data_IF_889571505510
#
_entry.id   IF_889571505510
#
_cell.length_a   1.000
_cell.length_b   1.000
_cell.length_c   1.000
_cell.angle_alpha   90.00
_cell.angle_beta   90.00
_cell.angle_gamma   90.00
#
_symmetry.space_group_name_H-M   'P 1'
#
loop_
_entity.id
_entity.type
_entity.pdbx_description
1 polymer ?
#
# COMPACT_ATOMS: atom_id res chain seq x y z
N UNK A 1 5.39 -6.83 53.63
CA UNK A 1 5.08 -5.65 53.07
C UNK A 1 6.01 -5.61 51.52
N UNK A 2 6.56 -6.30 51.21
CA UNK A 2 7.29 -6.74 49.84
C UNK A 2 6.13 -7.77 49.17
N UNK A 3 5.08 -8.74 49.53
CA UNK A 3 4.83 -9.11 48.66
C UNK A 3 3.36 -8.04 47.86
N UNK A 4 2.75 -7.44 48.82
CA UNK A 4 2.10 -6.35 48.25
C UNK A 4 2.70 -5.52 47.40
N UNK A 5 3.56 -4.96 47.28
CA UNK A 5 4.50 -4.33 46.32
C UNK A 5 4.54 -5.04 44.68
N UNK A 6 5.01 -6.20 44.99
CA UNK A 6 5.03 -7.12 43.68
C UNK A 6 3.98 -7.47 42.91
N UNK A 7 2.54 -7.57 43.99
CA UNK A 7 1.22 -7.49 43.29
C UNK A 7 1.18 -5.97 42.47
N UNK A 8 1.76 -4.70 43.29
CA UNK A 8 1.14 -3.39 42.73
C UNK A 8 2.00 -3.41 41.48
N UNK A 9 3.35 -3.72 41.44
CA UNK A 9 4.20 -3.94 40.22
C UNK A 9 3.36 -4.53 38.92
N UNK A 10 3.22 -5.64 39.05
CA UNK A 10 2.37 -7.08 38.45
C UNK A 10 1.41 -6.04 37.63
N UNK A 11 0.52 -5.34 38.52
CA UNK A 11 -0.66 -4.70 38.10
C UNK A 11 -0.46 -3.57 37.34
N UNK A 12 0.88 -2.25 37.46
CA UNK A 12 1.37 -2.01 36.56
C UNK A 12 1.42 -2.28 35.47
N UNK A 13 2.05 -3.33 35.16
CA UNK A 13 2.94 -3.99 33.65
C UNK A 13 1.86 -4.06 33.05
N UNK A 14 0.63 -5.16 33.36
CA UNK A 14 -0.48 -5.37 32.63
C UNK A 14 -1.38 -4.33 32.31
N UNK A 15 -1.31 -3.13 33.14
CA UNK A 15 -2.13 -1.99 32.45
C UNK A 15 -1.10 -1.65 31.19
N UNK A 16 0.02 -0.96 31.86
CA UNK A 16 0.67 -0.68 30.62
C UNK A 16 1.04 -1.62 29.29
N UNK A 17 0.82 -2.73 29.43
CA UNK A 17 0.45 -3.73 28.45
C UNK A 17 -0.81 -3.01 27.67
N UNK A 18 -1.93 -3.45 28.68
CA UNK A 18 -3.05 -3.12 27.97
C UNK A 18 -3.01 -1.76 27.03
N UNK A 19 -2.74 -0.83 27.64
CA UNK A 19 -2.52 0.77 27.26
C UNK A 19 -2.02 0.66 25.37
N UNK A 20 -0.54 -0.45 25.71
CA UNK A 20 -0.25 -0.56 24.42
C UNK A 20 -0.78 -1.29 23.25
N UNK A 21 -1.77 -2.14 23.67
CA UNK A 21 -2.32 -2.41 23.15
C UNK A 21 -3.77 -1.97 22.17
N UNK A 22 -4.16 -1.36 23.35
CA UNK A 22 -5.33 -0.14 22.95
C UNK A 22 -4.56 1.01 21.67
N UNK A 23 -3.29 1.19 21.83
CA UNK A 23 -2.86 2.29 20.81
C UNK A 23 -2.26 1.15 19.64
N UNK A 24 -2.22 0.18 19.83
CA UNK A 24 -1.82 -0.99 18.62
C UNK A 24 -2.89 -0.62 17.62
N UNK A 25 -4.26 -1.06 18.18
CA UNK A 25 -5.04 -1.39 17.77
C UNK A 25 -6.03 0.08 16.85
N UNK A 26 -5.63 1.08 17.55
CA UNK A 26 -5.89 2.56 17.59
C UNK A 26 -5.51 2.76 16.04
N UNK A 27 -4.49 2.27 15.60
CA UNK A 27 -3.50 2.68 14.26
C UNK A 27 -4.58 1.63 13.13
N UNK A 28 -5.03 1.07 13.66
CA UNK A 28 -5.68 -0.13 12.83
C UNK A 28 -7.22 -0.20 12.02
N UNK A 29 -7.50 1.06 12.65
CA UNK A 29 -9.12 1.50 12.07
C UNK A 29 -8.58 2.78 11.54
N UNK A 30 -7.91 2.82 10.24
CA UNK A 30 -9.38 3.60 9.07
C UNK A 30 -9.98 2.76 8.64
N UNK A 31 -11.77 3.22 9.19
CA UNK A 31 -12.69 3.12 8.51
C UNK A 31 -12.91 2.74 6.78
N UNK A 32 -12.70 1.29 6.97
CA UNK A 32 -12.94 0.56 5.49
C UNK A 32 -14.45 1.91 4.91
N UNK A 33 -14.26 2.29 3.58
CA UNK A 33 -15.36 3.43 3.11
C UNK A 33 -16.42 2.62 2.69
N UNK A 34 -17.27 2.32 3.51
CA UNK A 34 -18.66 1.76 3.09
C UNK A 34 -19.05 2.61 2.69
N UNK A 35 -19.43 3.44 1.58
CA UNK A 35 -19.89 4.28 0.82
C UNK A 35 -20.11 3.38 -0.47
N UNK A 36 -21.27 3.23 -1.22
CA UNK A 36 -21.10 3.04 -2.29
C UNK A 36 -20.92 4.72 -3.07
N UNK A 37 -19.79 4.54 -3.88
CA UNK A 37 -18.86 5.65 -4.31
C UNK A 37 -19.73 5.54 -5.88
N UNK A 38 -20.93 6.73 -5.83
CA UNK A 38 -21.53 6.54 -7.29
C UNK A 38 -20.16 7.23 -8.46
N UNK A 39 -19.68 6.76 -8.79
CA UNK A 39 -18.36 6.63 -9.78
C UNK A 39 -19.14 7.38 -11.28
N UNK A 40 -18.93 8.56 -11.00
CA UNK A 40 -18.88 9.25 -12.01
C UNK A 40 -17.43 9.37 -12.96
N UNK A 41 -17.63 8.96 -14.32
CA UNK A 41 -16.67 8.68 -14.76
C UNK A 41 -16.15 9.70 -15.63
N UNK A 42 -15.06 9.94 -15.36
CA UNK A 42 -14.23 10.71 -16.38
C UNK A 42 -12.52 10.73 -16.14
N UNK A 43 -12.59 9.95 -17.12
CA UNK A 43 -11.37 9.75 -18.16
C UNK A 43 -9.89 9.52 -17.20
N UNK A 44 -9.53 8.99 -16.18
CA UNK A 44 -8.69 9.06 -15.30
C UNK A 44 -8.14 6.98 -14.86
N UNK A 45 -7.00 6.69 -15.22
CA UNK A 45 -6.69 5.53 -14.50
C UNK A 45 -6.87 5.19 -13.20
N UNK A 46 -7.47 4.18 -12.97
CA UNK A 46 -7.61 4.00 -11.36
C UNK A 46 -6.49 2.61 -10.98
N UNK A 47 -5.93 3.28 -10.38
CA UNK A 47 -4.28 2.72 -9.77
C UNK A 47 -4.65 2.25 -8.62
N UNK A 48 -4.42 1.13 -8.18
CA UNK A 48 -3.80 0.36 -6.53
C UNK A 48 -2.63 0.36 -6.58
N UNK A 49 -2.12 0.52 -4.88
CA UNK A 49 -0.78 0.49 -4.63
C UNK A 49 -1.19 -0.84 -3.56
N UNK A 50 -0.02 -1.77 -3.83
CA UNK A 50 0.18 -2.94 -2.50
C UNK A 50 1.92 -3.00 -2.08
N UNK A 51 1.55 -2.94 -0.96
CA UNK A 51 3.35 -3.24 -0.48
C UNK A 51 3.47 -4.74 -0.39
N UNK A 52 4.04 -5.15 -1.18
CA UNK A 52 4.96 -6.72 -0.88
C UNK A 52 6.09 -6.89 -0.92
N UNK A 53 6.93 -5.63 -0.28
CA UNK A 53 8.41 -5.91 0.18
C UNK A 53 7.94 -5.65 1.86
N UNK A 54 7.12 -5.25 2.48
CA UNK A 54 7.19 -5.78 3.99
C UNK A 54 7.92 -4.46 4.32
N UNK A 55 7.69 -3.00 4.32
CA UNK A 55 8.40 -2.00 4.22
C UNK A 55 6.99 -1.05 5.15
N UNK A 56 7.40 -0.53 6.72
CA UNK A 56 5.84 0.13 6.85
C UNK A 56 5.95 1.42 6.21
N UNK A 57 4.95 1.61 5.30
CA UNK A 57 4.42 3.17 4.89
C UNK A 57 4.95 2.74 3.20
N UNK A 58 5.62 1.84 3.03
CA UNK A 58 6.09 2.00 1.28
C UNK A 58 4.95 2.53 0.23
N UNK A 59 3.87 1.62 0.36
CA UNK A 59 2.83 1.75 -0.49
C UNK A 59 1.73 3.17 -0.41
N UNK A 60 2.00 4.17 0.69
CA UNK A 60 1.90 5.35 0.77
C UNK A 60 2.70 6.10 -0.02
N UNK A 61 4.06 6.28 0.44
CA UNK A 61 5.15 6.64 -0.44
C UNK A 61 5.08 6.63 -2.11
N UNK A 62 4.94 5.14 -2.57
CA UNK A 62 4.55 4.94 -3.58
C UNK A 62 3.69 5.90 -4.26
N UNK A 63 2.14 5.78 -3.78
CA UNK A 63 1.08 6.49 -4.08
C UNK A 63 1.67 7.76 -4.33
N UNK A 64 2.48 8.38 -2.74
CA UNK A 64 2.50 10.22 -3.24
C UNK A 64 3.43 10.20 -4.63
N UNK A 65 4.32 9.38 -5.02
CA UNK A 65 5.37 9.35 -5.86
C UNK A 65 4.70 9.56 -7.10
N UNK A 66 3.53 8.15 -7.75
CA UNK A 66 2.10 8.64 -8.64
C UNK A 66 1.60 9.59 -8.42
N UNK A 67 0.92 10.06 -7.28
CA UNK A 67 0.38 12.00 -7.49
C UNK A 67 1.34 13.00 -8.17
N UNK A 68 2.84 13.06 -8.00
CA UNK A 68 4.09 13.70 -8.36
C UNK A 68 3.86 13.39 -9.97
N UNK A 69 3.51 12.07 -10.42
CA UNK A 69 3.73 12.08 -11.70
C UNK A 69 2.51 12.01 -12.37
N UNK A 70 1.22 13.13 -11.25
CA UNK A 70 -0.36 13.24 -12.48
C UNK A 70 -1.21 12.07 -12.27
N UNK A 71 -0.87 10.91 -11.80
CA UNK A 71 -1.57 9.89 -11.55
C UNK A 71 -2.41 9.93 -10.31
N UNK A 72 -3.78 9.70 -10.23
CA UNK A 72 -4.84 9.36 -9.03
C UNK A 72 -4.58 7.90 -8.30
N UNK A 73 -4.58 7.44 -7.28
CA UNK A 73 -4.74 5.98 -6.59
C UNK A 73 -5.86 5.95 -5.84
N UNK A 74 -6.32 5.32 -5.93
CA UNK A 74 -7.96 5.19 -5.44
C UNK A 74 -7.68 3.49 -4.16
N UNK A 75 -6.57 2.95 -4.02
CA UNK A 75 -6.25 2.28 -2.80
C UNK A 75 -4.71 2.01 -2.54
N UNK A 76 -4.75 2.23 -1.35
CA UNK A 76 -3.05 1.52 -0.88
C UNK A 76 -3.50 0.39 0.28
N UNK A 77 -2.94 -0.33 -0.03
CA UNK A 77 -2.93 -1.60 1.06
C UNK A 77 -1.33 -2.44 0.98
N UNK A 78 -1.76 -3.52 2.04
CA UNK A 78 -0.45 -4.91 1.82
C UNK A 78 -1.04 -5.58 1.08
N UNK A 79 0.34 -6.22 0.32
CA UNK A 79 0.10 -7.70 -0.73
C UNK A 79 -0.28 -8.58 0.56
N UNK A 80 -0.76 -9.51 -0.07
CA UNK A 80 -1.42 -10.82 0.65
C UNK A 80 0.34 -11.47 1.11
N UNK A 81 1.20 -11.53 0.63
CA UNK A 81 3.05 -11.72 1.35
C UNK A 81 3.65 -10.62 0.83
N UNK A 82 4.25 -10.24 1.73
CA UNK A 82 5.39 -9.48 1.99
C UNK A 82 6.63 -9.55 1.52
N UNK A 83 7.16 -10.72 0.52
CA UNK A 83 7.94 -11.31 0.08
C UNK A 83 8.53 -10.71 -1.40
N UNK A 84 7.91 -10.16 -2.20
CA UNK A 84 7.98 -9.63 -3.80
C UNK A 84 9.16 -8.80 -3.49
N UNK A 85 10.22 -9.25 -4.55
CA UNK A 85 11.56 -9.12 -5.05
C UNK A 85 11.90 -7.78 -6.02
N UNK A 86 10.53 -8.38 -7.00
CA UNK A 86 10.32 -6.96 -7.95
C UNK A 86 9.05 -6.51 -7.60
N UNK A 87 9.18 -5.21 -8.09
CA UNK A 87 7.66 -4.36 -8.45
C UNK A 87 6.71 -5.03 -9.49
N UNK A 88 5.52 -5.46 -9.48
CA UNK A 88 4.45 -6.12 -10.56
C UNK A 88 3.83 -5.05 -10.51
N UNK A 89 3.57 -4.81 -11.97
CA UNK A 89 2.28 -4.00 -12.45
C UNK A 89 1.22 -5.08 -12.84
N UNK A 90 0.17 -5.34 -12.31
CA UNK A 90 -1.24 -6.34 -12.84
C UNK A 90 -2.18 -4.96 -13.61
N UNK A 91 -2.05 -5.74 -15.00
CA UNK A 91 -3.00 -4.98 -15.61
C UNK A 91 -4.45 -5.63 -15.98
N UNK A 92 -5.90 -5.21 -15.74
CA UNK A 92 -6.84 -5.85 -15.98
C UNK A 92 -7.44 -6.10 -17.24
N UNK A 93 -6.84 -5.26 -18.41
CA UNK A 93 -7.18 -5.61 -20.24
C UNK A 93 -5.71 -5.23 -20.22
N UNK A 94 -5.55 -5.54 -21.94
CA UNK A 94 -4.65 -5.40 -22.76
C UNK A 94 -3.59 -3.75 -22.81
N UNK A 95 -2.82 -3.60 -22.55
CA UNK A 95 -2.39 -2.14 -21.98
C UNK A 95 -3.13 -0.95 -23.15
N UNK A 96 -3.93 -0.39 -22.21
CA UNK A 96 -4.72 0.85 -23.08
C UNK A 96 -3.03 2.05 -23.51
N UNK A 97 -3.63 2.91 -23.65
CA UNK A 97 -2.57 4.15 -24.33
C UNK A 97 -2.31 4.41 -22.89
N UNK A 98 -3.36 5.03 -21.98
CA UNK A 98 -2.93 5.54 -20.36
C UNK A 98 -1.87 4.44 -19.95
N UNK A 99 -2.12 2.92 -19.96
CA UNK A 99 -1.64 2.18 -18.79
C UNK A 99 0.14 1.85 -19.88
N UNK A 100 0.12 2.27 -20.68
CA UNK A 100 1.47 2.41 -21.59
C UNK A 100 2.34 3.28 -21.44
N UNK A 101 1.94 4.38 -21.24
CA UNK A 101 2.18 6.07 -20.84
C UNK A 101 2.68 5.90 -19.26
N UNK A 102 1.99 4.95 -18.52
CA UNK A 102 2.34 4.58 -16.96
C UNK A 102 3.69 3.94 -17.10
N UNK A 103 3.49 2.73 -17.80
CA UNK A 103 4.13 2.11 -17.78
C UNK A 103 5.64 2.39 -18.44
N UNK A 104 5.60 3.38 -19.61
CA UNK A 104 6.96 3.97 -20.33
C UNK A 104 7.96 4.65 -19.02
N UNK A 105 6.96 5.17 -18.35
CA UNK A 105 7.36 6.23 -16.69
C UNK A 105 8.01 5.25 -15.71
N UNK A 106 7.24 4.40 -15.73
CA UNK A 106 7.96 3.24 -14.03
C UNK A 106 8.70 2.33 -14.21
N UNK A 107 8.26 1.31 -15.58
CA UNK A 107 8.49 0.64 -15.81
C UNK A 107 9.14 0.02 -17.49
N UNK A 108 10.49 0.54 -17.37
CA UNK A 108 11.03 0.56 -18.92
C UNK A 108 11.29 -0.86 -19.18
N UNK A 109 11.55 -2.02 -18.28
CA UNK A 109 11.86 -3.04 -18.55
C UNK A 109 10.49 -4.40 -18.40
N UNK A 110 9.42 -4.03 -19.68
CA UNK A 110 8.81 -5.27 -19.76
C UNK A 110 8.37 -6.23 -18.79
N UNK A 111 9.20 -6.56 -18.02
CA UNK A 111 9.68 -8.25 -17.47
C UNK A 111 8.77 -8.18 -16.03
N UNK A 112 7.93 -7.04 -15.72
CA UNK A 112 6.96 -7.44 -14.58
C UNK A 112 5.66 -7.29 -14.55
N UNK A 113 5.23 -7.35 -15.93
CA UNK A 113 3.87 -6.45 -16.42
C UNK A 113 3.09 -7.71 -16.47
N UNK A 114 1.93 -8.11 -15.73
CA UNK A 114 1.15 -9.32 -16.09
C UNK A 114 0.12 -8.76 -16.02
N UNK A 115 -0.85 -9.65 -17.15
CA UNK A 115 -2.61 -9.37 -17.60
C UNK A 115 -3.11 -10.41 -16.84
N UNK A 116 -4.06 -9.85 -15.75
CA UNK A 116 -4.78 -10.84 -14.79
C UNK A 116 -6.02 -10.37 -15.11
N UNK A 117 -7.06 -10.86 -16.02
CA UNK A 117 -8.68 -10.73 -16.11
C UNK A 117 -9.28 -10.97 -14.84
N UNK A 118 -10.28 -10.34 -14.49
CA UNK A 118 -11.44 -11.00 -13.50
C UNK A 118 -11.86 -9.57 -13.12
N UNK A 119 -12.96 -9.56 -12.10
CA UNK A 119 -13.55 -8.34 -11.35
C UNK A 119 -12.85 -7.85 -10.46
N UNK A 120 -12.33 -6.98 -11.03
CA UNK A 120 -11.43 -5.61 -9.72
C UNK A 120 -11.95 -4.15 -10.18
N UNK A 121 -12.43 -3.38 -8.99
CA UNK A 121 -12.72 -2.09 -9.39
C UNK A 121 -11.25 -0.73 -9.77
N UNK A 122 -10.08 -1.26 -10.04
CA UNK A 122 -8.93 -0.86 -10.66
C UNK A 122 -8.53 -1.10 -11.81
N UNK A 123 -7.77 -0.48 -12.63
CA UNK A 123 -7.41 -0.56 -14.29
C UNK A 123 -6.03 -1.40 -14.09
N UNK A 124 -5.37 -0.99 -12.59
CA UNK A 124 -3.81 -1.65 -12.39
C UNK A 124 -3.68 -1.77 -11.51
N UNK A 125 -3.43 -2.92 -10.51
CA UNK A 125 -2.31 -3.29 -9.43
C UNK A 125 -0.84 -2.49 -9.34
N UNK A 126 -0.46 -1.96 -8.91
CA UNK A 126 1.02 -2.26 -8.75
C UNK A 126 1.69 -2.72 -7.15
N UNK A 127 2.17 -3.95 -7.05
CA UNK A 127 2.76 -4.86 -6.04
C UNK A 127 4.16 -4.09 -5.84
N UNK A 128 4.53 -3.34 -5.28
CA UNK A 128 6.17 -2.94 -5.03
C UNK A 128 6.48 -3.79 -4.11
N UNK A 129 8.09 -4.15 -4.43
CA UNK A 129 9.04 -4.88 -4.15
C UNK A 129 9.85 -4.53 -3.36
N UNK A 130 10.91 -5.19 -3.26
CA UNK A 130 11.99 -5.20 -2.48
C UNK A 130 13.22 -3.91 -3.44
N UNK A 131 12.78 -3.91 -4.59
CA UNK A 131 13.20 -2.68 -5.87
C UNK A 131 12.46 -1.40 -5.50
N UNK A 132 11.78 -1.00 -4.93
CA UNK A 132 11.16 -0.18 -4.35
C UNK A 132 11.97 1.40 -5.22
N UNK A 133 13.28 1.72 -4.75
CA UNK A 133 13.79 2.48 -4.37
C UNK A 133 14.13 2.97 -6.08
N UNK A 134 14.09 1.87 -6.94
CA UNK A 134 14.21 2.50 -8.13
C UNK A 134 12.99 3.35 -9.07
N UNK A 135 11.86 3.69 -7.82
CA UNK A 135 10.77 3.68 -7.80
C UNK A 135 10.30 5.39 -7.31
N UNK A 136 10.80 5.44 -6.74
CA UNK A 136 10.90 6.63 -5.41
C UNK A 136 11.38 7.97 -5.70
N UNK A 137 12.33 7.71 -6.63
CA UNK A 137 13.39 8.83 -6.94
C UNK A 137 15.29 9.07 -5.69
N UNK A 138 15.63 9.42 -6.24
CA UNK A 138 17.08 9.74 -4.80
C UNK A 138 16.20 10.61 -4.18
N UNK A 139 16.62 10.89 -2.71
CA UNK A 139 15.99 12.00 -2.19
C UNK A 139 17.39 12.51 -2.36
N UNK A 140 16.53 14.17 -2.78
CA UNK A 140 17.33 15.80 -2.74
C UNK A 140 17.97 15.57 -1.15
N UNK A 141 18.78 15.26 -0.88
CA UNK A 141 19.69 16.08 0.23
C UNK A 141 19.82 17.22 -0.07
#
# INVERSE_FOLDING_TARGET
MIDKLLIILSFLFIAGFAVGYLFVDIDNRTPKPEGKAVYVPSGKLKIEVLNGAGINGLAARFRDRLWELGYDVVRVDNAELPCYTETIFLLRTRPTPEQSKLLSILAPRRNAVLLQRGEHNCDVTIIVGKDYERYLGKKQD
#
